data_IF_008165806212
#
_entry.id   IF_008165806212
#
_cell.length_a   1.000
_cell.length_b   1.000
_cell.length_c   1.000
_cell.angle_alpha   90.00
_cell.angle_beta   90.00
_cell.angle_gamma   90.00
#
_symmetry.space_group_name_H-M   'P 1'
#
loop_
_entity.id
_entity.type
_entity.pdbx_description
1 polymer ?
#
# COMPACT_ATOMS: atom_id res chain seq x y z
N UNK A 1 25.19 12.97 -0.93
CA UNK A 1 24.02 13.32 -2.46
C UNK A 1 22.72 13.27 -2.21
N UNK A 2 22.26 12.45 -1.94
CA UNK A 2 20.63 11.87 -1.88
C UNK A 2 19.55 12.83 -1.14
N UNK A 3 19.76 14.12 -0.99
CA UNK A 3 18.66 14.88 -0.60
C UNK A 3 18.38 15.79 -1.44
N UNK A 4 19.16 16.76 -2.63
CA UNK A 4 18.22 17.17 -3.59
C UNK A 4 17.68 16.42 -4.64
N UNK A 5 18.18 15.27 -5.13
CA UNK A 5 16.85 14.59 -5.76
C UNK A 5 15.63 14.00 -5.13
N UNK A 6 15.53 14.21 -4.39
CA UNK A 6 14.01 14.03 -3.28
C UNK A 6 12.94 15.39 -3.61
N UNK A 7 14.00 16.21 -3.21
CA UNK A 7 13.39 17.41 -3.31
C UNK A 7 12.27 17.75 -4.90
N UNK A 8 13.00 17.49 -5.32
CA UNK A 8 12.62 17.67 -7.39
C UNK A 8 11.54 17.00 -7.14
N UNK A 9 12.09 15.79 -6.87
CA UNK A 9 10.88 14.64 -7.52
C UNK A 9 9.40 15.03 -6.92
N UNK A 10 9.05 15.53 -6.13
CA UNK A 10 8.09 15.90 -4.81
C UNK A 10 7.46 17.36 -5.68
N UNK A 11 8.20 18.44 -5.69
CA UNK A 11 8.18 19.76 -6.28
C UNK A 11 7.80 19.15 -7.46
N UNK A 12 7.78 18.62 -8.46
CA UNK A 12 7.19 18.22 -9.99
C UNK A 12 5.70 17.08 -9.93
N UNK A 13 5.81 16.56 -9.12
CA UNK A 13 4.75 15.58 -8.88
C UNK A 13 3.46 16.55 -7.57
N UNK A 14 4.25 17.69 -7.04
CA UNK A 14 3.49 18.43 -6.38
C UNK A 14 2.36 19.31 -7.49
N UNK A 15 3.52 19.66 -8.55
CA UNK A 15 2.88 20.51 -9.76
C UNK A 15 2.08 19.75 -10.87
N UNK A 16 2.03 18.46 -10.77
CA UNK A 16 0.95 17.90 -11.29
C UNK A 16 -0.89 17.43 -10.91
N UNK A 17 -0.04 17.44 -9.72
CA UNK A 17 -1.15 16.91 -8.42
C UNK A 17 -2.02 18.40 -8.12
N UNK A 18 -1.09 19.45 -8.39
CA UNK A 18 -2.17 21.16 -8.50
C UNK A 18 -2.55 20.89 -9.77
N UNK A 19 -2.61 20.88 -10.94
CA UNK A 19 -2.98 21.01 -12.03
C UNK A 19 -4.23 20.09 -12.02
N UNK A 20 -4.30 19.34 -11.80
CA UNK A 20 -5.03 17.98 -11.44
C UNK A 20 -6.50 18.92 -10.51
N UNK A 21 -6.07 18.98 -9.22
CA UNK A 21 -6.70 19.55 -8.92
C UNK A 21 -7.52 21.08 -8.95
N UNK A 22 -6.97 21.95 -9.50
CA UNK A 22 -7.46 23.20 -9.93
C UNK A 22 -8.75 23.25 -11.50
N UNK A 23 -8.55 21.74 -12.04
CA UNK A 23 -8.50 21.27 -12.99
C UNK A 23 -10.48 20.34 -12.13
N UNK A 24 -10.33 19.76 -11.23
CA UNK A 24 -11.37 19.07 -11.43
C UNK A 24 -12.28 19.78 -10.20
N UNK A 25 -11.40 19.98 -9.08
CA UNK A 25 -11.98 21.14 -7.77
C UNK A 25 -12.07 22.41 -8.51
N UNK A 26 -12.23 23.27 -9.38
CA UNK A 26 -11.84 24.69 -9.49
C UNK A 26 -13.43 25.43 -8.68
N UNK A 27 -13.15 26.15 -8.29
CA UNK A 27 -13.73 28.11 -8.08
C UNK A 27 -14.84 27.20 -8.16
N UNK A 28 -15.53 27.71 -9.14
CA UNK A 28 -16.77 26.96 -10.23
C UNK A 28 -17.51 25.87 -9.53
N UNK A 29 -16.93 24.91 -9.15
CA UNK A 29 -17.66 23.41 -8.78
C UNK A 29 -17.80 23.23 -7.39
N UNK A 30 -16.56 24.27 -6.50
CA UNK A 30 -16.24 23.46 -5.27
C UNK A 30 -17.63 23.11 -4.16
N UNK A 31 -18.71 24.44 -3.93
CA UNK A 31 -20.02 23.84 -3.59
C UNK A 31 -20.62 22.54 -3.44
N UNK A 32 -20.58 21.61 -5.14
CA UNK A 32 -20.97 20.81 -5.39
C UNK A 32 -20.20 19.62 -5.62
N UNK A 33 -18.54 19.73 -5.78
CA UNK A 33 -18.08 18.89 -5.66
C UNK A 33 -16.87 19.14 -4.29
N UNK A 34 -16.96 18.91 -2.87
CA UNK A 34 -16.08 18.51 -2.13
C UNK A 34 -14.39 18.39 -2.47
N UNK A 35 -13.26 18.74 -1.63
CA UNK A 35 -12.77 17.39 -1.93
C UNK A 35 -12.40 16.52 -1.29
N UNK A 36 -12.05 15.82 -1.77
CA UNK A 36 -12.04 14.00 -1.48
C UNK A 36 -10.92 14.34 0.16
N UNK A 37 -12.22 13.17 0.96
CA UNK A 37 -11.63 13.41 2.73
C UNK A 37 -10.75 12.09 2.94
N UNK A 38 -10.37 11.51 1.94
CA UNK A 38 -9.53 10.23 2.17
C UNK A 38 -8.64 10.04 0.16
N UNK A 39 -7.30 9.93 0.22
CA UNK A 39 -7.13 9.34 -1.08
C UNK A 39 -5.43 8.11 -0.79
N UNK A 40 -6.44 7.76 -1.84
CA UNK A 40 -5.88 6.52 -1.12
C UNK A 40 -4.98 6.13 -2.17
N UNK A 41 -3.70 6.02 -1.85
CA UNK A 41 -2.00 6.01 -2.87
C UNK A 41 -1.18 4.51 -2.61
N UNK A 42 -0.13 4.45 -3.35
CA UNK A 42 0.93 3.03 -3.09
C UNK A 42 2.12 3.85 -1.84
N UNK A 43 2.73 3.26 -1.24
CA UNK A 43 3.87 3.69 -0.02
C UNK A 43 5.12 4.36 -1.25
N UNK A 44 4.60 5.14 -1.89
CA UNK A 44 5.43 6.16 -2.52
C UNK A 44 5.94 7.59 -1.84
N UNK A 45 7.11 7.87 -1.37
CA UNK A 45 7.21 8.69 -0.66
C UNK A 45 7.23 9.90 -1.14
N UNK A 46 7.19 10.02 -2.54
CA UNK A 46 7.06 11.13 -2.78
C UNK A 46 6.19 11.83 -3.32
N UNK A 47 5.51 10.90 -4.16
CA UNK A 47 3.70 11.01 -4.15
C UNK A 47 2.80 11.29 -2.88
N UNK A 48 3.24 10.58 -1.67
CA UNK A 48 2.64 10.60 -0.33
C UNK A 48 2.86 12.31 -0.13
N UNK A 49 4.26 12.72 0.42
CA UNK A 49 4.53 13.99 0.40
C UNK A 49 3.77 15.29 -0.21
N UNK A 50 3.60 14.33 -1.66
CA UNK A 50 2.91 15.76 -2.42
C UNK A 50 1.61 15.82 -2.12
N UNK A 51 1.16 14.77 -1.95
CA UNK A 51 -0.85 14.82 -1.71
C UNK A 51 -0.86 15.94 -0.35
N UNK A 52 0.43 15.21 0.68
CA UNK A 52 0.06 15.79 1.59
C UNK A 52 0.44 17.86 1.58
N UNK A 53 1.22 18.09 0.87
CA UNK A 53 1.10 19.51 0.33
C UNK A 53 -0.27 20.19 -0.09
N UNK A 54 -0.76 19.26 -1.22
CA UNK A 54 -2.05 19.78 -1.86
C UNK A 54 -3.36 19.65 -1.13
N UNK A 55 -3.42 18.77 -0.82
CA UNK A 55 -4.38 18.44 -0.30
C UNK A 55 -4.28 17.72 1.33
N UNK A 56 -4.17 19.08 1.78
CA UNK A 56 -3.43 19.04 3.69
C UNK A 56 -4.96 18.65 4.68
N UNK A 57 -5.80 18.79 4.42
CA UNK A 57 -7.39 18.09 4.66
C UNK A 57 -7.60 16.46 4.51
N UNK A 58 -7.09 15.93 3.52
CA UNK A 58 -7.01 14.83 3.08
C UNK A 58 -6.81 13.52 3.78
N UNK A 59 -7.17 12.40 4.33
CA UNK A 59 -6.16 11.64 4.78
C UNK A 59 -5.81 10.53 3.60
N UNK A 60 -4.31 10.39 4.10
CA UNK A 60 -3.55 9.66 2.61
C UNK A 60 -3.44 8.26 3.59
N UNK A 61 -4.14 7.23 2.58
CA UNK A 61 -4.18 5.80 3.28
C UNK A 61 -3.68 5.25 1.93
N UNK A 62 -2.89 4.36 2.47
CA UNK A 62 -2.13 3.17 1.63
C UNK A 62 -3.12 1.98 0.62
N UNK A 63 -2.75 1.74 -0.29
CA UNK A 63 -3.87 1.28 -1.13
C UNK A 63 -3.79 -0.33 -0.81
N UNK A 64 -4.70 -1.02 -0.56
CA UNK A 64 -4.96 -2.26 -0.05
C UNK A 64 -4.31 -2.95 -1.15
N UNK A 65 -5.03 -3.00 -2.49
CA UNK A 65 -4.81 -3.73 -3.33
C UNK A 65 -3.08 -3.86 -3.63
N UNK A 66 -2.47 -2.42 -3.69
CA UNK A 66 -0.70 -2.33 -3.45
C UNK A 66 0.07 -2.72 -2.12
N UNK A 67 -0.82 -3.12 -0.91
CA UNK A 67 -0.53 -3.73 -0.14
C UNK A 67 -0.50 -5.23 -0.18
N UNK A 68 -1.39 -5.70 -0.64
CA UNK A 68 -1.61 -6.93 -0.81
C UNK A 68 -0.43 -7.54 -1.65
N UNK A 69 -0.62 -7.02 -2.88
CA UNK A 69 0.31 -7.16 -3.41
C UNK A 69 2.33 -7.53 -3.40
N UNK A 70 2.30 -6.46 -2.84
CA UNK A 70 3.59 -6.37 -2.38
C UNK A 70 3.92 -7.03 -1.55
N UNK A 71 2.99 -7.59 -0.38
CA UNK A 71 3.24 -8.80 0.35
C UNK A 71 3.23 -10.12 -0.17
N UNK A 72 2.62 -10.49 -1.07
CA UNK A 72 2.70 -11.55 -2.27
C UNK A 72 4.21 -11.34 -2.88
N UNK A 73 4.35 -10.60 -3.69
CA UNK A 73 5.74 -10.31 -4.15
C UNK A 73 6.55 -10.78 -2.90
N UNK A 74 6.75 -10.17 -2.05
CA UNK A 74 7.79 -10.51 -0.80
C UNK A 74 8.21 -11.95 -0.49
N UNK A 75 6.66 -12.53 -0.36
CA UNK A 75 6.31 -13.70 0.59
C UNK A 75 7.00 -15.35 -0.57
N UNK A 76 6.40 -14.63 -2.08
CA UNK A 76 6.70 -15.89 -3.02
C UNK A 76 8.22 -16.07 -3.01
N UNK A 77 9.02 -14.64 -2.77
CA UNK A 77 10.66 -15.25 -3.05
C UNK A 77 11.17 -15.96 -2.43
N UNK A 78 10.58 -15.80 -1.04
CA UNK A 78 11.09 -17.19 -0.02
C UNK A 78 10.06 -18.86 -0.08
N UNK A 79 9.63 -18.41 -1.23
CA UNK A 79 9.15 -20.04 -1.43
C UNK A 79 9.93 -20.77 -2.38
N UNK A 80 10.18 -21.94 -2.30
CA UNK A 80 11.55 -23.17 -2.67
C UNK A 80 10.19 -24.10 -3.31
N UNK A 81 9.32 -24.12 -3.08
CA UNK A 81 8.33 -24.81 -3.76
C UNK A 81 8.62 -24.76 -5.23
N UNK A 82 9.04 -26.01 -6.20
CA UNK A 82 8.83 -25.42 -7.76
C UNK A 82 7.70 -26.37 -8.42
N UNK A 83 6.86 -27.26 -7.69
CA UNK A 83 5.34 -27.34 -8.88
C UNK A 83 4.50 -26.51 -8.84
N UNK A 84 4.42 -25.73 -9.80
CA UNK A 84 3.70 -24.60 -10.32
C UNK A 84 2.31 -25.01 -9.67
N UNK A 85 1.90 -26.24 -9.27
CA UNK A 85 0.47 -26.24 -8.72
C UNK A 85 0.43 -25.91 -7.11
N UNK A 86 1.37 -26.32 -6.67
CA UNK A 86 1.71 -26.16 -4.96
C UNK A 86 1.87 -24.68 -4.67
N UNK A 87 2.91 -23.90 -5.66
CA UNK A 87 3.52 -22.82 -5.48
C UNK A 87 1.61 -21.67 -6.04
N UNK A 88 0.39 -22.40 -6.72
CA UNK A 88 -0.61 -21.60 -6.73
C UNK A 88 -1.65 -21.34 -5.38
N UNK A 89 -1.25 -22.75 -4.96
CA UNK A 89 -1.90 -22.95 -3.19
C UNK A 89 -1.52 -21.70 -2.79
N UNK A 90 -0.04 -22.50 -2.40
CA UNK A 90 0.91 -21.13 -1.18
C UNK A 90 0.47 -19.71 -1.61
N UNK A 91 0.41 -19.41 -2.76
CA UNK A 91 0.31 -18.10 -3.38
C UNK A 91 -1.10 -17.32 -2.90
N UNK A 92 -2.65 -18.65 -2.93
CA UNK A 92 -3.33 -18.31 -1.91
C UNK A 92 -3.30 -18.17 -0.48
N UNK A 93 -2.97 -19.14 -0.33
CA UNK A 93 -2.64 -19.62 1.32
C UNK A 93 -2.49 -17.77 1.95
N UNK A 94 -0.74 -17.24 1.27
CA UNK A 94 -1.05 -16.12 1.58
C UNK A 94 -1.94 -14.80 0.91
N UNK A 95 -2.08 -14.84 0.11
CA UNK A 95 -3.34 -14.00 0.01
C UNK A 95 -4.28 -13.92 1.15
N UNK A 96 -5.05 -15.48 1.51
CA UNK A 96 -5.77 -15.40 3.01
C UNK A 96 -4.92 -14.51 3.91
N UNK A 97 -3.60 -14.95 4.17
CA UNK A 97 -3.08 -14.65 5.56
C UNK A 97 -3.25 -12.97 5.55
N UNK A 98 -2.68 -12.61 4.14
CA UNK A 98 -2.95 -10.86 4.52
C UNK A 98 -4.14 -9.99 4.73
N UNK A 99 -5.57 -11.16 3.79
CA UNK A 99 -6.60 -10.38 4.22
C UNK A 99 -7.25 -11.00 6.07
N UNK A 100 -6.35 -12.05 6.16
CA UNK A 100 -7.27 -11.91 8.23
C UNK A 100 -6.15 -11.00 8.58
N UNK A 101 -4.78 -10.55 8.59
CA UNK A 101 -4.43 -9.47 9.13
C UNK A 101 -5.03 -7.92 8.58
N UNK A 102 -5.13 -7.78 7.52
CA UNK A 102 -5.59 -6.34 7.20
C UNK A 102 -7.15 -6.25 7.67
N UNK A 103 -8.17 -7.54 7.45
CA UNK A 103 -9.32 -6.84 8.28
C UNK A 103 -9.57 -7.43 10.14
N UNK A 104 -8.62 -8.23 10.72
CA UNK A 104 -8.98 -8.34 12.15
C UNK A 104 -7.57 -7.83 13.18
N UNK A 105 -6.60 -7.76 12.26
CA UNK A 105 -5.66 -7.22 13.43
C UNK A 105 -5.55 -5.67 13.47
N UNK A 106 -6.33 -5.35 14.95
CA UNK A 106 -6.34 -3.82 15.25
C UNK A 106 -5.72 -3.29 16.20
N UNK A 107 -4.87 -4.36 17.33
CA UNK A 107 -3.96 -3.91 17.91
C UNK A 107 -3.06 -4.42 17.63
N UNK A 108 -1.68 -4.10 18.54
CA UNK A 108 -0.38 -4.83 18.53
C UNK A 108 -0.44 -6.77 18.58
N UNK A 109 -0.96 -6.92 19.95
CA UNK A 109 -1.39 -8.32 19.80
C UNK A 109 -1.77 -9.00 18.81
N UNK A 110 -2.77 -8.42 18.16
CA UNK A 110 -3.43 -9.42 16.82
C UNK A 110 -2.47 -9.55 15.93
N UNK A 111 -1.51 -8.66 15.51
CA UNK A 111 -0.23 -8.34 14.83
C UNK A 111 0.51 -9.35 14.96
N UNK A 112 1.06 -9.14 16.45
CA UNK A 112 2.16 -10.27 16.74
C UNK A 112 1.71 -12.22 16.56
N UNK A 113 0.34 -12.06 16.76
CA UNK A 113 -0.26 -13.39 16.32
C UNK A 113 -0.07 -13.82 14.97
N UNK A 114 -0.74 -12.90 14.51
CA UNK A 114 -0.95 -13.55 12.85
C UNK A 114 0.93 -13.61 12.52
N UNK A 115 1.48 -12.92 12.81
CA UNK A 115 2.81 -12.60 12.52
C UNK A 115 3.47 -14.08 12.94
N UNK A 116 2.87 -14.57 13.88
CA UNK A 116 3.43 -16.03 14.73
C UNK A 116 2.97 -17.27 13.65
N UNK A 117 1.95 -16.73 13.53
CA UNK A 117 0.97 -18.12 12.69
C UNK A 117 1.45 -18.31 10.96
N UNK A 118 2.09 -17.07 10.72
CA UNK A 118 2.56 -16.59 9.37
C UNK A 118 3.73 -17.15 8.88
N UNK A 119 4.90 -17.39 10.42
CA UNK A 119 5.89 -18.12 10.54
C UNK A 119 5.76 -19.71 10.58
N UNK A 120 5.10 -19.90 11.60
CA UNK A 120 4.50 -21.38 11.89
C UNK A 120 4.67 -21.97 10.19
N UNK A 121 3.26 -21.35 9.46
CA UNK A 121 3.16 -21.70 7.91
C UNK A 121 4.26 -22.14 7.16
N UNK A 122 5.19 -20.82 6.98
CA UNK A 122 6.23 -21.12 6.32
C UNK A 122 7.45 -22.11 6.67
N UNK A 123 7.52 -22.34 8.38
CA UNK A 123 8.40 -23.38 8.30
C UNK A 123 7.88 -25.10 8.13
N UNK A 124 6.68 -25.24 7.32
CA UNK A 124 6.26 -26.40 7.23
C UNK A 124 7.21 -26.73 5.95
N UNK A 125 7.36 -28.41 5.58
CA UNK A 125 8.23 -28.65 4.85
C UNK A 125 8.12 -28.57 2.88
N UNK A 126 8.93 -27.84 2.64
CA UNK A 126 8.34 -27.76 1.15
C UNK A 126 7.86 -26.32 0.62
N UNK A 127 7.80 -25.44 1.71
CA UNK A 127 7.06 -24.08 1.92
C UNK A 127 8.46 -23.16 1.60
N UNK A 128 9.22 -23.18 3.02
CA UNK A 128 10.60 -21.87 2.99
C UNK A 128 11.70 -23.08 3.09
#
# INVERSE_FOLDING_TARGET
MSRKVGSLAIFEIAGLLNCLKEVVWSESVKEKLPLPSVIVTDNDKALRAAIYVIFPTSLNILCYIHLQRNFEINLMKEVVEKDKHKRDIIKIDIQAMFQKIALTAAIEDQINEAVKEMKEYFLKDGIC
#
